data_IF_363995852314
#
_entry.id   IF_363995852314
#
_cell.length_a   1.000
_cell.length_b   1.000
_cell.length_c   1.000
_cell.angle_alpha   90.00
_cell.angle_beta   90.00
_cell.angle_gamma   90.00
#
_symmetry.space_group_name_H-M   'P 1'
#
loop_
_entity.id
_entity.type
_entity.pdbx_description
1 polymer ?
#
# COMPACT_ATOMS: atom_id res chain seq x y z
N UNK A 1 -16.69 -13.38 29.47
CA UNK A 1 -16.39 -12.23 28.71
C UNK A 1 -17.38 -11.15 28.43
N UNK A 2 -17.10 -10.11 29.18
CA UNK A 2 -17.90 -8.78 29.62
C UNK A 2 -16.60 -7.60 29.36
N UNK A 3 -17.29 -6.92 28.47
CA UNK A 3 -16.06 -5.80 28.50
C UNK A 3 -17.31 -4.41 28.28
N UNK A 4 -16.58 -3.34 28.18
CA UNK A 4 -17.29 -1.47 27.68
C UNK A 4 -15.81 -1.44 26.99
N UNK A 5 -16.26 -0.73 26.01
CA UNK A 5 -15.13 0.16 25.19
C UNK A 5 -15.60 1.37 24.47
N UNK A 6 -14.95 2.33 23.96
CA UNK A 6 -15.12 3.15 22.92
C UNK A 6 -15.63 2.85 21.73
N UNK A 7 -16.69 3.32 21.54
CA UNK A 7 -17.89 2.76 20.08
C UNK A 7 -16.80 3.35 18.95
N UNK A 8 -16.04 4.23 18.70
CA UNK A 8 -15.43 4.76 17.50
C UNK A 8 -14.11 3.72 17.39
N UNK A 9 -13.50 3.45 18.54
CA UNK A 9 -11.52 3.14 18.67
C UNK A 9 -12.16 1.57 17.89
N UNK A 10 -13.39 0.87 19.02
CA UNK A 10 -13.62 -0.67 18.53
C UNK A 10 -14.48 -0.76 17.51
N UNK A 11 -15.17 0.06 16.76
CA UNK A 11 -15.68 0.06 14.96
C UNK A 11 -14.56 0.24 14.08
N UNK A 12 -13.37 1.24 14.02
CA UNK A 12 -12.31 1.47 13.59
C UNK A 12 -11.27 0.22 13.74
N UNK A 13 -11.00 -0.87 14.44
CA UNK A 13 -10.14 -1.46 14.86
C UNK A 13 -11.08 -2.67 13.99
N UNK A 14 -12.48 -3.12 14.41
CA UNK A 14 -13.70 -4.34 13.51
C UNK A 14 -13.29 -3.89 12.34
N UNK A 15 -13.82 -2.58 11.38
CA UNK A 15 -13.24 -2.46 10.30
C UNK A 15 -12.30 -2.56 9.44
N UNK A 16 -10.90 -2.48 10.24
CA UNK A 16 -9.71 -2.72 10.07
C UNK A 16 -9.46 -4.08 9.77
N UNK A 17 -9.54 -4.63 10.72
CA UNK A 17 -9.66 -6.79 10.50
C UNK A 17 -10.65 -6.90 9.38
N UNK A 18 -11.50 -6.31 9.65
CA UNK A 18 -12.94 -7.16 8.52
C UNK A 18 -12.41 -7.07 7.10
N UNK A 19 -11.61 -5.59 6.97
CA UNK A 19 -10.94 -5.75 5.01
C UNK A 19 -9.58 -6.62 5.18
N UNK A 20 -8.97 -6.91 6.42
CA UNK A 20 -7.72 -7.30 5.70
C UNK A 20 -8.20 -9.10 6.09
N UNK A 21 -9.56 -9.68 6.17
CA UNK A 21 -10.07 -10.88 6.03
C UNK A 21 -10.47 -11.09 4.58
N UNK A 22 -10.52 -12.22 3.81
CA UNK A 22 -11.19 -12.82 2.69
C UNK A 22 -12.77 -12.42 3.12
N UNK A 23 -13.19 -11.88 1.94
CA UNK A 23 -15.15 -11.32 1.53
C UNK A 23 -15.43 -12.47 1.45
N UNK A 24 -15.22 -13.93 0.63
CA UNK A 24 -15.63 -14.63 -0.02
C UNK A 24 -14.83 -15.91 0.86
N UNK A 25 -15.47 -17.01 1.56
CA UNK A 25 -14.99 -18.09 2.38
C UNK A 25 -15.33 -19.22 2.06
N UNK A 26 -15.37 -20.14 1.83
CA UNK A 26 -16.10 -21.37 2.17
C UNK A 26 -16.55 -21.78 3.34
N UNK A 27 -15.61 -21.28 4.67
CA UNK A 27 -15.68 -21.50 5.62
C UNK A 27 -15.49 -20.03 6.68
N UNK A 28 -17.05 -20.34 7.13
CA UNK A 28 -17.08 -18.79 8.22
C UNK A 28 -15.78 -18.54 8.85
N UNK A 29 -15.09 -19.73 9.94
CA UNK A 29 -14.37 -19.16 10.38
C UNK A 29 -12.74 -18.28 10.46
N UNK A 30 -12.64 -18.36 9.16
CA UNK A 30 -11.87 -17.97 8.24
C UNK A 30 -11.93 -16.56 8.28
N UNK A 31 -13.31 -16.04 8.36
CA UNK A 31 -14.18 -14.48 7.88
C UNK A 31 -14.28 -14.15 9.32
N UNK A 32 -14.03 -14.99 10.73
CA UNK A 32 -14.36 -14.39 11.64
C UNK A 32 -12.87 -13.39 12.53
N UNK A 33 -13.71 -12.81 13.60
CA UNK A 33 -12.44 -11.89 14.33
C UNK A 33 -13.19 -12.75 15.35
N UNK A 34 -11.91 -12.53 16.34
CA UNK A 34 -11.57 -13.93 17.47
C UNK A 34 -11.56 -11.86 18.34
N UNK A 35 -11.99 -11.92 19.46
CA UNK A 35 -11.97 -10.81 20.34
C UNK A 35 -11.44 -11.50 21.25
N UNK A 36 -10.79 -11.62 22.12
CA UNK A 36 -10.10 -11.63 23.69
C UNK A 36 -9.64 -10.59 24.58
N UNK A 37 -10.58 -10.61 25.36
CA UNK A 37 -10.88 -9.56 26.63
C UNK A 37 -10.04 -9.76 27.65
N UNK A 38 -9.22 -8.97 28.46
CA UNK A 38 -8.11 -9.46 29.84
C UNK A 38 -7.70 -7.79 30.18
N UNK A 39 -6.76 -8.18 31.38
CA UNK A 39 -6.66 -7.17 32.11
C UNK A 39 -5.54 -5.72 31.35
N UNK A 40 -5.58 -6.14 30.02
CA UNK A 40 -4.77 -4.84 29.07
C UNK A 40 -6.02 -4.19 28.03
N UNK A 41 -6.80 -4.26 28.65
CA UNK A 41 -8.58 -4.44 27.49
C UNK A 41 -8.71 -5.07 26.71
N UNK A 42 -9.01 -5.16 25.22
CA UNK A 42 -9.98 -6.08 24.07
C UNK A 42 -8.44 -6.16 22.95
N UNK A 43 -8.47 -7.48 22.46
CA UNK A 43 -7.56 -7.83 21.51
C UNK A 43 -8.51 -7.95 20.52
N UNK A 44 -8.59 -7.36 19.04
CA UNK A 44 -9.11 -7.82 17.49
C UNK A 44 -8.05 -9.02 17.11
N UNK A 45 -8.43 -9.84 16.68
CA UNK A 45 -7.66 -10.74 15.79
C UNK A 45 -8.47 -11.29 14.59
N UNK A 46 -7.70 -11.16 13.73
CA UNK A 46 -8.27 -11.84 12.72
C UNK A 46 -7.38 -12.73 11.57
N UNK A 47 -7.53 -14.22 11.01
CA UNK A 47 -6.45 -14.79 10.54
C UNK A 47 -7.00 -15.90 9.30
N UNK A 48 -6.76 -15.67 7.93
CA UNK A 48 -7.17 -16.90 7.14
C UNK A 48 -6.07 -17.73 6.83
N UNK A 49 -5.14 -17.79 7.54
CA UNK A 49 -3.89 -18.50 7.58
C UNK A 49 -2.90 -17.97 6.91
N UNK A 50 -3.12 -17.41 5.64
CA UNK A 50 -1.83 -16.55 4.64
C UNK A 50 -1.80 -15.11 5.71
N UNK A 51 -3.09 -14.38 5.71
CA UNK A 51 -2.90 -13.15 6.59
C UNK A 51 -3.22 -13.03 7.28
N UNK A 52 -2.96 -12.01 9.05
CA UNK A 52 -2.81 -12.37 10.47
C UNK A 52 -3.05 -10.61 10.41
N UNK A 53 -3.70 -10.24 11.25
CA UNK A 53 -4.11 -8.94 11.37
C UNK A 53 -4.19 -9.04 13.21
N UNK A 54 -3.70 -8.35 14.06
CA UNK A 54 -3.73 -8.32 15.96
C UNK A 54 -3.43 -6.85 15.74
N UNK A 55 -4.78 -6.19 16.71
CA UNK A 55 -5.32 -5.04 17.17
C UNK A 55 -5.52 -4.95 18.65
N UNK A 56 -4.88 -4.28 19.02
CA UNK A 56 -5.18 -3.59 20.62
C UNK A 56 -5.82 -2.29 21.15
N UNK A 57 -7.31 -2.16 21.76
CA UNK A 57 -7.98 -0.87 22.15
C UNK A 57 -8.27 -1.24 23.34
N UNK A 58 -8.13 0.10 24.11
CA UNK A 58 -8.05 0.09 25.69
C UNK A 58 -10.06 -0.35 25.41
N UNK A 59 -10.05 -0.83 26.88
CA UNK A 59 -11.15 -1.44 27.49
C UNK A 59 -11.77 -1.67 28.97
N UNK A 60 -12.38 -1.67 29.17
CA UNK A 60 -13.02 -1.81 30.75
C UNK A 60 -13.41 -2.94 30.35
N UNK A 61 -12.68 -4.34 31.35
CA UNK A 61 -13.05 -5.63 30.96
C UNK A 61 -13.81 -5.53 32.57
N UNK A 62 -14.88 -6.15 32.25
CA UNK A 62 -15.87 -6.85 33.57
C UNK A 62 -15.45 -8.43 33.97
N UNK A 63 -15.61 -9.01 32.47
CA UNK A 63 -15.14 -10.25 32.82
C UNK A 63 -14.47 -10.70 31.86
N UNK A 64 -13.06 -11.60 31.76
CA UNK A 64 -12.26 -12.33 30.68
C UNK A 64 -12.90 -13.14 29.71
N UNK A 65 -12.21 -13.27 28.60
CA UNK A 65 -12.57 -14.62 27.86
C UNK A 65 -12.21 -14.01 26.43
N UNK A 66 -12.62 -15.41 25.33
CA UNK A 66 -12.56 -14.82 24.36
C UNK A 66 -13.63 -15.55 23.32
N UNK A 67 -13.92 -14.97 22.32
CA UNK A 67 -15.08 -15.05 21.42
C UNK A 67 -14.97 -15.05 20.10
N UNK A 68 -15.56 -15.83 18.99
CA UNK A 68 -15.28 -15.85 17.61
C UNK A 68 -16.42 -15.40 17.28
N UNK A 69 -16.53 -14.22 16.08
CA UNK A 69 -17.96 -13.42 15.84
C UNK A 69 -17.65 -13.10 13.94
N UNK A 70 -18.63 -13.22 13.30
CA UNK A 70 -18.48 -12.64 11.99
C UNK A 70 -17.79 -11.58 11.98
N UNK A 71 -16.74 -11.23 11.79
CA UNK A 71 -16.06 -9.79 11.83
C UNK A 71 -16.82 -8.40 11.08
N UNK A 72 -17.01 -8.99 9.58
CA UNK A 72 -17.96 -7.90 8.98
C UNK A 72 -19.40 -7.31 9.61
N UNK A 73 -19.99 -8.37 10.12
CA UNK A 73 -21.57 -8.13 10.76
C UNK A 73 -21.01 -7.06 11.80
N UNK A 74 -20.28 -7.51 12.65
CA UNK A 74 -19.80 -6.54 14.20
C UNK A 74 -19.18 -5.43 13.30
N UNK A 75 -18.08 -5.12 12.34
CA UNK A 75 -17.84 -3.48 12.12
C UNK A 75 -19.24 -2.95 11.53
N UNK A 76 -20.01 -3.34 10.69
CA UNK A 76 -21.12 -2.81 10.43
C UNK A 76 -22.20 -2.15 11.32
N UNK A 77 -22.26 -3.05 12.23
CA UNK A 77 -22.81 -2.98 13.55
C UNK A 77 -22.50 -1.94 14.61
N UNK A 78 -21.15 -2.29 15.11
CA UNK A 78 -20.50 -1.28 15.25
C UNK A 78 -20.12 0.51 14.71
N UNK A 79 -20.54 0.42 13.76
CA UNK A 79 -19.99 1.78 12.35
C UNK A 79 -21.45 2.31 12.25
N UNK A 80 -22.64 1.41 12.48
CA UNK A 80 -23.98 2.05 12.81
C UNK A 80 -24.42 2.73 14.55
N UNK A 81 -23.59 2.50 15.17
CA UNK A 81 -24.06 3.19 16.57
C UNK A 81 -23.53 4.20 16.41
N UNK A 82 -24.14 5.07 17.51
CA UNK A 82 -24.03 6.67 17.83
C UNK A 82 -23.61 7.04 18.99
N UNK A 83 -23.70 5.92 20.46
CA UNK A 83 -23.03 5.57 21.48
C UNK A 83 -21.91 5.83 21.79
N UNK A 84 -21.08 7.05 22.49
CA UNK A 84 -19.76 7.06 22.60
C UNK A 84 -19.30 5.53 23.26
N UNK A 85 -20.21 5.08 23.97
CA UNK A 85 -19.73 3.74 24.51
C UNK A 85 -20.12 2.62 24.22
N UNK A 86 -19.84 1.23 23.71
CA UNK A 86 -20.45 0.06 23.83
C UNK A 86 -19.96 -1.01 24.33
N UNK A 87 -20.99 -1.15 25.01
CA UNK A 87 -20.85 -2.92 25.78
C UNK A 87 -20.86 -4.46 24.82
N UNK A 88 -20.40 -5.46 25.05
CA UNK A 88 -19.83 -6.40 24.35
C UNK A 88 -20.25 -7.85 25.30
N UNK A 89 -21.07 -7.88 25.42
CA UNK A 89 -21.08 -9.34 26.44
C UNK A 89 -21.80 -10.73 26.04
N UNK A 90 -20.82 -11.62 26.18
CA UNK A 90 -21.25 -13.20 25.56
C UNK A 90 -23.02 -13.46 26.75
N UNK A 91 -23.63 -13.75 26.11
CA UNK A 91 -24.88 -13.98 26.48
C UNK A 91 -25.15 -15.92 25.60
N UNK A 92 -24.95 -16.85 25.96
CA UNK A 92 -25.14 -18.03 25.93
C UNK A 92 -24.68 -18.15 24.53
N UNK A 93 -24.81 -18.92 23.55
CA UNK A 93 -24.18 -18.65 22.13
C UNK A 93 -24.18 -17.37 21.23
N UNK A 94 -23.76 -16.04 22.10
CA UNK A 94 -24.58 -15.11 21.32
C UNK A 94 -23.45 -13.88 22.18
N UNK A 95 -22.63 -13.67 20.94
CA UNK A 95 -22.21 -11.74 21.50
C UNK A 95 -23.25 -10.94 21.43
N UNK A 96 -23.48 -10.11 22.31
CA UNK A 96 -24.24 -9.21 22.93
C UNK A 96 -23.77 -7.71 22.57
N UNK A 97 -24.17 -7.17 21.50
CA UNK A 97 -23.56 -5.29 21.56
C UNK A 97 -24.55 -4.75 21.76
N UNK A 98 -24.65 -4.19 23.07
CA UNK A 98 -25.32 -3.37 23.51
C UNK A 98 -24.94 -1.96 24.13
N UNK A 99 -25.76 -1.02 23.93
CA UNK A 99 -25.91 0.22 23.86
C UNK A 99 -27.33 0.85 24.85
N UNK A 100 -27.37 1.95 25.42
CA UNK A 100 -27.74 2.72 26.38
C UNK A 100 -29.66 2.10 25.72
N UNK A 101 -29.33 2.24 24.32
CA UNK A 101 -31.09 2.05 24.07
C UNK A 101 -31.41 0.88 22.91
N UNK A 102 -30.15 0.03 22.29
CA UNK A 102 -29.93 -0.88 21.42
C UNK A 102 -29.47 -2.11 22.23
N UNK A 103 -29.53 -3.19 21.52
CA UNK A 103 -29.28 -4.56 21.79
C UNK A 103 -29.45 -5.53 20.59
N UNK A 104 -28.38 -5.46 19.72
CA UNK A 104 -27.69 -6.62 19.13
C UNK A 104 -27.13 -7.50 19.24
N UNK A 105 -27.35 -8.78 19.01
CA UNK A 105 -26.69 -9.91 18.79
C UNK A 105 -26.37 -10.79 17.94
N UNK A 106 -24.87 -11.25 18.02
CA UNK A 106 -23.50 -11.80 16.67
C UNK A 106 -24.23 -13.82 17.04
N UNK A 107 -24.46 -14.16 16.54
CA UNK A 107 -23.91 -15.83 16.54
C UNK A 107 -22.37 -15.86 16.86
N UNK A 108 -21.99 -17.05 17.86
CA UNK A 108 -20.83 -17.28 18.24
C UNK A 108 -20.30 -18.14 17.25
N UNK A 109 -19.43 -18.07 16.84
CA UNK A 109 -18.69 -19.40 15.69
C UNK A 109 -17.72 -19.98 16.50
N UNK A 110 -17.57 -21.46 15.86
CA UNK A 110 -16.49 -22.54 16.94
C UNK A 110 -14.81 -21.62 17.15
N UNK A 111 -14.45 -20.71 18.14
CA UNK A 111 -13.34 -20.68 17.88
C UNK A 111 -12.12 -21.72 18.22
N UNK A 112 -12.96 -22.76 18.58
CA UNK A 112 -11.58 -23.43 18.64
C UNK A 112 -11.08 -24.29 17.36
N UNK A 113 -11.79 -23.95 16.14
CA UNK A 113 -11.79 -24.34 14.30
C UNK A 113 -10.95 -23.17 14.23
N UNK A 114 -10.41 -21.95 14.75
CA UNK A 114 -10.08 -20.51 14.20
C UNK A 114 -8.14 -21.12 13.98
N UNK A 115 -7.66 -20.84 13.04
CA UNK A 115 -6.24 -21.00 13.00
C UNK A 115 -5.70 -20.26 14.07
N UNK A 116 -6.07 -19.55 14.79
CA UNK A 116 -5.15 -18.45 15.53
C UNK A 116 -4.39 -18.05 14.99
N UNK A 117 -3.75 -17.15 15.22
CA UNK A 117 -2.81 -15.91 14.95
C UNK A 117 -0.95 -16.77 15.16
N UNK A 118 -0.20 -17.10 14.54
CA UNK A 118 1.22 -17.43 14.57
C UNK A 118 1.99 -16.57 14.93
N UNK A 119 3.32 -16.71 15.60
CA UNK A 119 3.85 -15.79 16.41
C UNK A 119 4.72 -14.60 15.06
N UNK A 120 5.08 -13.59 15.52
CA UNK A 120 5.20 -12.59 15.01
C UNK A 120 7.02 -13.34 14.27
N UNK A 121 7.79 -13.31 13.05
CA UNK A 121 9.02 -13.32 13.28
C UNK A 121 9.60 -12.80 13.64
N UNK A 122 11.44 -13.20 14.05
CA UNK A 122 12.15 -12.45 14.90
C UNK A 122 12.58 -11.09 13.84
N UNK A 123 12.70 -10.03 14.46
CA UNK A 123 12.65 -8.55 13.92
C UNK A 123 13.94 -8.28 12.79
N UNK A 124 13.78 -8.07 12.21
CA UNK A 124 14.46 -7.75 10.62
C UNK A 124 15.03 -6.17 10.89
N UNK A 125 14.35 -5.19 11.30
CA UNK A 125 14.90 -3.81 11.74
C UNK A 125 13.49 -2.63 12.01
N UNK A 126 13.50 -1.18 12.32
CA UNK A 126 12.91 -0.43 12.64
C UNK A 126 13.33 0.65 11.74
N UNK A 127 11.89 1.49 11.26
CA UNK A 127 12.25 2.77 10.73
C UNK A 127 10.83 3.76 11.28
N UNK A 128 10.42 4.94 11.12
CA UNK A 128 9.60 5.83 11.08
C UNK A 128 8.51 5.40 10.22
N UNK A 129 7.22 5.27 10.78
CA UNK A 129 6.30 5.27 9.83
C UNK A 129 6.16 6.01 8.71
N UNK A 130 6.38 7.44 8.71
CA UNK A 130 6.39 8.24 7.29
C UNK A 130 7.45 7.76 6.90
N UNK A 131 8.24 7.57 7.22
CA UNK A 131 9.76 6.78 5.82
C UNK A 131 9.22 6.05 5.29
N UNK A 132 8.70 4.68 6.23
CA UNK A 132 7.72 3.50 5.40
C UNK A 132 7.07 3.81 4.53
N UNK A 133 6.15 4.65 4.79
CA UNK A 133 4.74 5.41 4.20
C UNK A 133 5.21 6.22 2.81
N UNK A 134 6.25 7.16 2.97
CA UNK A 134 6.57 7.60 2.21
C UNK A 134 7.43 7.09 0.92
N UNK A 135 8.37 5.28 1.26
CA UNK A 135 9.04 4.85 0.34
C UNK A 135 7.85 3.64 -0.10
N UNK A 136 7.22 2.96 0.54
CA UNK A 136 6.45 1.82 0.38
C UNK A 136 4.99 2.17 -0.42
N UNK A 137 4.26 3.07 -0.06
CA UNK A 137 3.18 3.95 -0.73
C UNK A 137 3.28 3.70 -2.56
N UNK A 138 4.50 4.51 -2.86
CA UNK A 138 4.80 4.56 -4.81
C UNK A 138 5.19 3.57 -5.30
N UNK A 139 5.86 2.60 -4.31
CA UNK A 139 6.68 1.20 -4.75
C UNK A 139 5.65 0.16 -4.93
N UNK A 140 4.71 0.12 -3.64
CA UNK A 140 3.57 -0.77 -3.60
C UNK A 140 2.35 -0.40 -5.40
N UNK A 141 2.74 0.73 -5.21
CA UNK A 141 1.77 1.27 -6.64
C UNK A 141 2.09 0.98 -7.98
N UNK A 142 3.09 0.50 -7.72
CA UNK A 142 4.23 -0.09 -9.42
C UNK A 142 3.51 -1.29 -9.89
N UNK A 143 3.29 -2.16 -8.31
CA UNK A 143 3.05 -3.59 -8.65
C UNK A 143 1.49 -4.11 -9.62
N UNK A 144 2.02 -4.97 -10.29
CA UNK A 144 0.60 -5.99 -10.92
C UNK A 144 -0.44 -6.26 -10.46
N UNK A 145 -1.49 -5.98 -10.80
CA UNK A 145 -3.01 -6.47 -9.94
C UNK A 145 -3.26 -7.68 -10.77
N UNK A 146 -2.55 -8.08 -11.94
CA UNK A 146 -3.06 -9.32 -12.13
C UNK A 146 -2.12 -10.87 -11.70
N UNK A 147 -2.77 -11.45 -11.48
CA UNK A 147 -2.64 -12.95 -10.11
C UNK A 147 -1.65 -13.86 -11.22
N UNK A 148 -2.04 -13.65 -12.56
CA UNK A 148 -1.25 -14.39 -13.34
C UNK A 148 0.07 -14.82 -13.57
N UNK A 149 0.93 -13.65 -13.03
CA UNK A 149 2.53 -13.80 -12.56
C UNK A 149 2.85 -12.72 -11.30
N UNK A 150 2.26 -13.72 -10.20
CA UNK A 150 2.20 -13.48 -9.19
C UNK A 150 3.12 -12.89 -8.70
N UNK A 151 4.44 -13.01 -9.19
CA UNK A 151 6.01 -12.25 -8.79
C UNK A 151 5.83 -10.82 -9.11
N UNK A 152 4.87 -9.99 -10.00
CA UNK A 152 4.99 -8.88 -9.95
C UNK A 152 3.92 -8.18 -9.17
N UNK A 153 3.31 -9.33 -7.97
CA UNK A 153 1.89 -8.43 -6.98
C UNK A 153 2.75 -8.13 -6.08
N UNK A 154 4.32 -8.61 -5.58
CA UNK A 154 4.91 -7.76 -5.11
C UNK A 154 6.02 -7.09 -5.09
N UNK A 155 6.58 -6.48 -3.41
CA UNK A 155 7.19 -5.77 -3.48
C UNK A 155 9.18 -6.25 -2.75
N UNK A 156 9.87 -6.16 -3.51
CA UNK A 156 11.34 -6.49 -3.17
C UNK A 156 11.79 -5.78 -2.05
N UNK A 157 12.39 -6.38 -0.89
CA UNK A 157 12.32 -5.79 -0.05
C UNK A 157 13.88 -6.00 0.88
N UNK A 158 14.63 -5.49 0.37
CA UNK A 158 16.57 -5.78 0.96
C UNK A 158 17.27 -5.13 1.87
N UNK A 159 17.42 -5.67 2.42
CA UNK A 159 18.39 -5.04 3.66
C UNK A 159 20.24 -4.93 3.08
N UNK A 160 20.72 -3.59 2.84
CA UNK A 160 21.69 -3.36 2.78
C UNK A 160 22.42 -2.52 3.26
N UNK A 161 23.30 -2.81 4.49
CA UNK A 161 23.52 -2.20 5.22
C UNK A 161 23.08 -1.27 6.29
N UNK A 162 22.92 0.18 6.35
CA UNK A 162 22.09 0.94 6.92
C UNK A 162 20.95 1.33 6.15
N UNK A 163 20.67 1.10 5.02
CA UNK A 163 19.55 1.20 4.35
C UNK A 163 18.77 0.16 3.60
N UNK A 164 17.46 0.00 3.71
CA UNK A 164 16.37 -0.93 3.04
C UNK A 164 15.90 -0.46 1.69
N UNK A 165 16.51 -0.96 0.82
CA UNK A 165 16.14 -1.12 -0.81
C UNK A 165 14.64 -1.60 -1.02
N UNK A 166 13.72 -1.05 -1.72
CA UNK A 166 12.22 -1.47 -1.94
C UNK A 166 12.31 -1.16 -3.59
N UNK A 167 12.06 -2.19 -4.23
CA UNK A 167 11.67 -2.53 -5.63
C UNK A 167 9.99 -3.36 -6.32
N UNK A 168 9.50 -2.71 -7.04
CA UNK A 168 8.17 -3.17 -7.45
C UNK A 168 8.01 -3.34 -9.10
N UNK A 169 7.72 -3.77 -9.86
CA UNK A 169 7.23 -3.70 -11.13
C UNK A 169 6.24 -4.89 -11.67
N UNK A 170 5.34 -3.83 -12.63
CA UNK A 170 4.36 -4.30 -13.19
C UNK A 170 4.74 -5.04 -15.26
N UNK A 171 5.98 -4.84 -15.27
CA UNK A 171 6.65 -4.36 -16.87
C UNK A 171 7.04 -3.38 -17.28
N UNK A 172 5.96 -2.63 -17.06
CA UNK A 172 5.87 -1.25 -17.80
C UNK A 172 5.71 -0.14 -17.15
N UNK A 173 6.36 -0.44 -15.87
CA UNK A 173 6.45 0.70 -15.05
C UNK A 173 7.09 -0.18 -13.76
N UNK A 174 8.16 0.48 -13.20
CA UNK A 174 9.06 0.51 -11.90
C UNK A 174 9.50 1.43 -10.90
N UNK A 175 8.97 0.83 -9.68
CA UNK A 175 9.55 1.86 -8.22
C UNK A 175 10.63 1.69 -7.72
N UNK A 176 11.73 2.18 -7.17
CA UNK A 176 12.39 1.92 -6.33
C UNK A 176 12.59 2.95 -5.60
N UNK A 177 12.73 2.47 -4.05
CA UNK A 177 13.16 2.99 -3.06
C UNK A 177 14.37 2.74 -2.31
N UNK A 178 14.82 3.48 -1.41
CA UNK A 178 16.15 3.52 -1.29
C UNK A 178 15.75 4.64 0.61
N UNK A 179 15.61 3.72 1.83
CA UNK A 179 15.34 4.29 2.83
C UNK A 179 16.52 4.15 3.76
N UNK A 180 16.70 5.19 4.94
CA UNK A 180 17.83 5.09 5.93
C UNK A 180 16.65 4.10 6.93
N UNK A 181 17.03 3.09 7.42
CA UNK A 181 16.37 2.02 8.46
C UNK A 181 17.48 1.78 9.65
N UNK A 182 17.04 1.29 10.61
CA UNK A 182 17.66 1.00 12.18
C UNK A 182 17.51 -0.92 11.59
N UNK A 183 18.72 -1.35 11.28
CA UNK A 183 18.77 -3.01 10.72
C UNK A 183 19.08 -3.56 12.30
N UNK A 184 18.26 -4.44 12.10
CA UNK A 184 18.84 -5.66 13.33
C UNK A 184 18.79 -7.29 12.76
N UNK A 185 18.62 -7.40 12.06
CA UNK A 185 19.11 -8.31 11.26
C UNK A 185 18.55 -8.79 9.75
N UNK A 186 18.57 -9.92 9.05
CA UNK A 186 19.17 -9.56 7.27
C UNK A 186 17.24 -9.59 7.27
N UNK A 187 16.85 -9.03 5.69
CA UNK A 187 15.58 -8.28 5.20
C UNK A 187 15.87 -8.60 3.53
N UNK A 188 15.25 -9.71 3.03
CA UNK A 188 15.88 -10.49 1.68
C UNK A 188 14.22 -11.04 1.30
N UNK A 189 13.32 -10.41 1.35
CA UNK A 189 11.71 -10.93 0.82
C UNK A 189 11.47 -10.29 -0.35
N UNK A 190 10.16 -10.96 -0.64
CA UNK A 190 9.16 -11.00 -1.80
C UNK A 190 7.97 -10.73 -0.77
N UNK A 191 7.59 -9.50 -0.91
CA UNK A 191 6.21 -9.25 0.42
C UNK A 191 5.31 -9.01 -0.70
N UNK A 192 4.19 -10.02 -0.47
CA UNK A 192 2.38 -8.97 -1.48
C UNK A 192 2.16 -7.53 -0.97
N UNK A 193 1.73 -6.99 -2.24
CA UNK A 193 1.82 -5.40 -2.45
C UNK A 193 0.04 -5.48 -1.52
N UNK A 194 -0.58 -6.34 -1.47
CA UNK A 194 -1.95 -6.18 -0.44
C UNK A 194 -1.48 -6.23 0.91
N UNK A 195 -0.64 -6.67 0.98
CA UNK A 195 -0.16 -6.28 2.84
C UNK A 195 0.30 -4.55 2.79
N UNK A 196 1.21 -4.09 1.88
CA UNK A 196 1.62 -2.99 1.99
C UNK A 196 0.60 -2.06 1.51
N UNK A 197 -0.12 -2.04 1.16
CA UNK A 197 -1.25 -1.33 0.83
C UNK A 197 -2.09 -0.34 2.10
N UNK A 198 -2.27 -1.48 3.74
CA UNK A 198 -2.20 -0.74 4.71
C UNK A 198 -1.60 0.09 5.24
N UNK A 199 0.40 0.00 4.82
CA UNK A 199 0.89 0.92 4.81
C UNK A 199 0.60 2.45 5.59
N UNK A 200 -0.01 2.68 4.18
CA UNK A 200 -0.63 4.09 4.42
C UNK A 200 -1.79 4.36 5.56
N UNK A 201 -2.08 3.50 6.50
CA UNK A 201 -3.04 3.68 7.49
C UNK A 201 -2.44 3.66 8.98
N UNK A 202 -1.05 3.09 9.04
CA UNK A 202 -0.67 3.04 9.92
C UNK A 202 -0.64 4.60 11.07
N UNK A 203 -0.31 4.69 12.21
CA UNK A 203 -0.08 5.29 12.86
C UNK A 203 0.70 6.39 12.89
N UNK A 204 0.83 7.41 12.50
CA UNK A 204 1.76 8.30 12.25
C UNK A 204 2.54 8.85 13.28
N UNK A 205 4.07 9.14 12.91
CA UNK A 205 4.60 9.49 14.13
C UNK A 205 4.99 8.39 15.17
N UNK A 206 5.51 7.26 14.92
CA UNK A 206 5.85 6.22 15.16
C UNK A 206 6.76 5.31 14.82
N UNK A 207 7.29 4.21 15.66
CA UNK A 207 7.91 3.66 15.16
C UNK A 207 7.42 2.24 14.47
N UNK A 208 7.84 1.75 13.08
CA UNK A 208 7.22 0.49 12.51
C UNK A 208 8.40 -0.24 12.83
N UNK A 209 8.05 -1.64 13.17
CA UNK A 209 9.08 -2.80 13.36
C UNK A 209 8.70 -3.60 12.04
N UNK A 210 9.70 -4.18 11.18
CA UNK A 210 9.84 -4.83 10.30
C UNK A 210 9.71 -6.20 10.81
N UNK A 211 9.21 -7.26 10.69
CA UNK A 211 9.99 -8.75 10.90
C UNK A 211 9.67 -9.57 9.99
N UNK A 212 10.76 -10.66 9.85
CA UNK A 212 10.50 -11.34 8.91
C UNK A 212 11.40 -12.93 9.11
N UNK A 213 10.82 -13.88 8.12
CA UNK A 213 11.53 -15.27 8.00
C UNK A 213 11.57 -15.58 6.91
N UNK A 214 11.71 -16.45 6.68
CA UNK A 214 11.96 -17.50 5.14
C UNK A 214 10.24 -17.48 4.51
N UNK A 215 9.22 -17.53 5.48
CA UNK A 215 7.95 -17.65 4.90
C UNK A 215 7.10 -17.18 4.88
N UNK A 216 7.70 -15.69 6.13
CA UNK A 216 6.58 -14.18 6.67
C UNK A 216 6.89 -13.10 6.85
N UNK A 217 6.35 -12.11 6.48
CA UNK A 217 6.67 -10.73 6.84
C UNK A 217 5.59 -10.23 7.81
N UNK A 218 6.30 -9.11 8.91
CA UNK A 218 5.49 -8.96 9.46
C UNK A 218 5.43 -7.14 10.00
N UNK A 219 4.29 -6.49 9.96
CA UNK A 219 4.97 -4.56 10.72
C UNK A 219 4.17 -4.71 11.90
N UNK A 220 4.75 -4.44 12.48
CA UNK A 220 4.42 -4.39 13.91
C UNK A 220 4.54 -3.04 14.60
N UNK A 221 3.51 -2.18 15.66
CA UNK A 221 3.30 -0.99 15.89
C UNK A 221 2.99 -0.77 17.60
N UNK A 222 2.83 0.08 18.18
CA UNK A 222 2.25 0.32 18.85
C UNK A 222 0.61 0.12 19.19
N UNK A 223 -0.08 -1.24 19.72
CA UNK A 223 -0.96 -1.53 19.79
C UNK A 223 -1.76 -2.05 18.23
N UNK A 224 -0.70 -2.80 17.75
CA UNK A 224 -1.19 -3.64 16.57
C UNK A 224 0.16 -4.63 15.81
N UNK A 225 -0.19 -5.44 14.92
CA UNK A 225 0.51 -5.77 14.16
C UNK A 225 -0.19 -6.51 13.04
N UNK A 226 0.50 -6.17 11.72
CA UNK A 226 -0.20 -6.98 10.46
C UNK A 226 1.09 -8.21 9.67
N UNK A 227 0.68 -9.36 9.76
CA UNK A 227 1.76 -10.10 9.14
C UNK A 227 1.05 -10.85 7.45
N UNK A 228 2.01 -10.95 6.66
CA UNK A 228 1.43 -12.06 5.51
C UNK A 228 2.16 -13.11 5.31
N UNK A 229 2.12 -13.95 4.42
CA UNK A 229 3.18 -14.85 3.93
C UNK A 229 4.20 -14.49 2.67
N UNK A 230 4.89 -14.91 2.35
CA UNK A 230 6.22 -14.63 1.12
C UNK A 230 5.98 -15.28 -0.19
N UNK A 231 5.89 -14.54 -1.32
CA UNK A 231 5.53 -15.06 -2.40
C UNK A 231 6.94 -15.93 -2.66
N UNK A 232 6.75 -16.74 -2.98
CA UNK A 232 7.95 -17.77 -3.06
C UNK A 232 8.04 -17.90 -4.65
N UNK A 233 8.62 -16.67 -5.29
CA UNK A 233 9.21 -16.56 -6.59
C UNK A 233 10.23 -15.25 -6.45
N UNK A 234 11.45 -16.06 -7.36
CA UNK A 234 12.48 -15.01 -7.71
C UNK A 234 12.32 -13.97 -7.91
N UNK A 235 13.13 -12.83 -7.52
CA UNK A 235 12.58 -11.05 -8.29
C UNK A 235 13.46 -11.20 -9.26
N UNK A 236 13.35 -10.40 -10.37
CA UNK A 236 14.08 -10.10 -11.67
C UNK A 236 15.16 -8.57 -11.46
N UNK A 237 16.01 -8.58 -9.82
CA UNK A 237 16.68 -7.69 -9.08
C UNK A 237 17.97 -7.11 -10.48
N UNK A 238 18.98 -8.00 -10.79
CA UNK A 238 19.80 -7.78 -12.02
C UNK A 238 19.43 -6.53 -13.07
N UNK A 239 18.50 -7.06 -13.73
CA UNK A 239 17.69 -6.81 -14.75
C UNK A 239 16.90 -5.36 -14.73
N UNK A 240 16.16 -5.24 -13.44
CA UNK A 240 15.38 -4.26 -13.06
C UNK A 240 16.21 -2.93 -12.88
N UNK A 241 17.78 -3.29 -11.91
CA UNK A 241 18.73 -2.42 -11.20
C UNK A 241 19.76 -1.78 -13.02
N UNK A 242 19.80 -1.95 -13.74
CA UNK A 242 20.22 -2.15 -15.03
C UNK A 242 19.52 -1.13 -15.91
N UNK A 243 18.18 -0.59 -15.45
CA UNK A 243 17.32 0.05 -16.23
C UNK A 243 17.13 1.04 -15.68
N UNK A 244 17.74 1.32 -14.58
CA UNK A 244 18.20 2.58 -13.67
C UNK A 244 19.45 3.16 -14.52
N UNK A 245 20.32 2.82 -15.41
CA UNK A 245 21.22 3.31 -15.89
C UNK A 245 20.95 4.43 -17.03
N UNK A 246 20.25 5.02 -17.25
CA UNK A 246 19.67 6.10 -18.60
C UNK A 246 21.21 6.36 -19.05
N UNK A 247 20.86 6.20 -20.37
CA UNK A 247 21.83 7.32 -21.38
C UNK A 247 20.65 8.36 -21.13
N UNK A 248 21.06 9.72 -21.13
CA UNK A 248 20.37 10.70 -21.06
C UNK A 248 20.43 11.51 -22.15
N UNK A 249 19.19 11.76 -23.29
CA UNK A 249 19.25 12.46 -24.40
C UNK A 249 18.47 14.04 -23.63
N UNK A 250 18.12 13.84 -22.89
CA UNK A 250 16.94 14.80 -22.26
C UNK A 250 16.37 15.12 -21.04
N UNK A 251 16.91 16.28 -20.54
CA UNK A 251 16.32 16.34 -18.56
C UNK A 251 15.28 17.31 -18.70
N UNK A 252 14.79 17.09 -17.88
CA UNK A 252 13.62 17.99 -17.50
C UNK A 252 13.07 18.36 -16.33
N UNK A 253 13.09 19.11 -16.13
CA UNK A 253 12.46 19.84 -14.36
C UNK A 253 11.37 20.65 -14.40
N UNK A 254 10.15 20.04 -13.77
CA UNK A 254 8.67 20.39 -13.95
C UNK A 254 8.54 20.25 -12.86
N UNK A 255 7.44 21.13 -12.05
CA UNK A 255 6.60 20.54 -10.91
C UNK A 255 5.36 19.51 -11.38
N UNK A 256 5.51 18.20 -10.11
CA UNK A 256 4.78 17.06 -10.49
C UNK A 256 3.41 16.90 -10.49
N UNK A 257 3.18 18.26 -9.91
CA UNK A 257 1.55 18.13 -9.76
C UNK A 257 0.90 18.93 -11.09
N UNK A 258 1.64 20.08 -11.48
CA UNK A 258 1.06 20.65 -12.55
C UNK A 258 1.43 19.76 -13.96
N UNK A 259 2.45 18.79 -13.73
CA UNK A 259 2.53 17.82 -15.43
C UNK A 259 1.29 16.56 -15.12
N UNK A 260 1.16 16.72 -13.75
CA UNK A 260 0.08 14.86 -13.44
C UNK A 260 -1.29 15.70 -13.55
N UNK A 261 -1.53 16.95 -13.59
CA UNK A 261 -2.85 17.92 -13.51
C UNK A 261 -2.72 18.04 -14.83
N UNK A 262 -1.93 18.63 -15.93
CA UNK A 262 -2.19 18.00 -17.16
C UNK A 262 -2.21 16.81 -18.16
N UNK A 263 -1.52 15.87 -17.35
CA UNK A 263 -2.03 14.20 -18.16
C UNK A 263 -3.00 13.66 -17.74
N UNK A 264 -3.97 13.99 -16.98
CA UNK A 264 -4.93 13.99 -16.13
C UNK A 264 -6.30 14.73 -16.84
N UNK A 265 -6.34 15.99 -17.18
CA UNK A 265 -6.91 16.58 -17.97
C UNK A 265 -6.56 15.99 -19.89
N UNK A 266 -5.61 15.42 -20.12
CA UNK A 266 -5.74 14.71 -21.25
C UNK A 266 -5.98 13.52 -21.50
N UNK A 267 -6.11 12.88 -20.70
CA UNK A 267 -6.74 11.28 -20.00
C UNK A 267 -8.21 11.35 -21.15
N UNK A 268 -9.30 12.13 -20.98
CA UNK A 268 -10.19 11.87 -21.63
C UNK A 268 -10.05 12.07 -23.54
N UNK A 269 -9.07 12.25 -24.15
CA UNK A 269 -8.58 12.14 -25.40
C UNK A 269 -7.68 11.35 -25.53
N UNK A 270 -7.09 10.33 -24.84
CA UNK A 270 -6.42 9.43 -24.94
C UNK A 270 -6.31 8.02 -25.65
N UNK A 271 -7.85 8.07 -26.02
CA UNK A 271 -8.90 7.14 -27.20
C UNK A 271 -8.66 5.31 -26.07
N UNK A 272 -8.53 4.79 -26.44
CA UNK A 272 -9.12 2.87 -26.25
C UNK A 272 -7.84 2.77 -25.13
N UNK A 273 -6.51 2.92 -25.84
CA UNK A 273 -5.57 3.21 -25.41
C UNK A 273 -4.49 3.67 -24.33
N UNK A 274 -5.28 4.59 -23.76
CA UNK A 274 -4.87 5.65 -22.75
C UNK A 274 -3.35 6.43 -23.04
N UNK A 275 -3.46 6.41 -24.18
CA UNK A 275 -1.97 7.01 -24.33
C UNK A 275 -2.30 8.57 -24.75
N UNK A 276 -1.06 9.40 -23.73
CA UNK A 276 -0.74 10.78 -23.65
C UNK A 276 0.70 10.93 -24.31
N UNK A 277 0.80 11.94 -25.43
CA UNK A 277 2.11 12.23 -25.79
C UNK A 277 2.80 13.31 -24.75
N UNK A 278 4.17 13.34 -25.05
CA UNK A 278 4.95 14.43 -24.27
C UNK A 278 6.24 14.97 -25.48
N UNK A 279 5.68 16.37 -25.86
CA UNK A 279 7.06 16.97 -26.43
C UNK A 279 7.60 17.68 -25.87
N UNK A 280 9.05 17.57 -25.65
CA UNK A 280 9.84 18.58 -25.02
C UNK A 280 10.02 19.77 -25.99
N UNK A 281 9.87 21.16 -25.76
CA UNK A 281 10.04 22.08 -26.42
C UNK A 281 11.59 22.81 -25.53
N UNK A 282 11.32 24.38 -25.52
CA UNK A 282 12.43 24.57 -25.45
C UNK A 282 12.70 25.48 -23.32
N UNK A 283 11.36 25.60 -23.39
CA UNK A 283 10.90 26.22 -21.94
C UNK A 283 9.33 25.43 -21.24
N UNK A 284 8.73 24.38 -22.77
CA UNK A 284 7.69 23.66 -22.10
C UNK A 284 7.67 22.41 -21.99
N UNK A 285 6.86 21.56 -21.26
CA UNK A 285 6.23 20.08 -21.84
C UNK A 285 5.32 20.12 -22.35
N UNK A 286 4.94 19.81 -23.35
CA UNK A 286 3.20 20.01 -24.10
C UNK A 286 2.92 19.02 -24.00
N UNK A 287 1.35 18.41 -23.88
CA UNK A 287 1.40 17.36 -22.78
C UNK A 287 -0.24 17.22 -24.09
N UNK A 288 0.00 16.44 -24.60
CA UNK A 288 -1.01 16.03 -25.79
C UNK A 288 -2.16 14.27 -25.52
N UNK A 289 -3.76 14.45 -25.87
CA UNK A 289 -4.22 13.58 -26.01
C UNK A 289 -4.67 13.77 -27.48
N UNK A 290 -4.60 12.88 -28.13
CA UNK A 290 -5.87 12.89 -29.71
C UNK A 290 -6.08 11.21 -29.61
N UNK A 291 -6.95 11.43 -30.42
CA UNK A 291 -7.84 10.32 -30.81
C UNK A 291 -9.29 10.60 -31.44
N UNK A 292 -9.38 10.04 -32.78
CA UNK A 292 -10.61 10.35 -33.97
C UNK A 292 -11.61 10.53 -33.14
N UNK A 293 -12.29 9.90 -32.63
CA UNK A 293 -13.39 9.44 -32.11
C UNK A 293 -13.79 10.85 -30.80
N UNK A 294 -12.67 10.92 -29.95
CA UNK A 294 -12.66 11.81 -28.63
C UNK A 294 -12.05 13.34 -28.79
N UNK A 295 -11.27 13.75 -29.90
CA UNK A 295 -10.79 15.02 -30.30
C UNK A 295 -9.79 14.81 -29.59
N UNK A 296 -9.19 16.28 -29.67
CA UNK A 296 -7.95 16.16 -29.25
C UNK A 296 -7.84 17.47 -27.87
N UNK A 297 -7.14 17.20 -27.20
CA UNK A 297 -6.31 18.05 -26.46
C UNK A 297 -4.74 18.61 -26.32
N UNK A 298 -4.49 19.39 -25.86
CA UNK A 298 -2.72 20.52 -25.84
C UNK A 298 -2.73 21.11 -24.94
N UNK A 299 -1.75 20.65 -23.66
CA UNK A 299 -1.79 21.77 -22.89
C UNK A 299 -0.09 21.98 -22.68
N UNK A 300 0.04 23.17 -21.97
CA UNK A 300 1.99 23.76 -22.26
C UNK A 300 1.81 23.86 -20.63
N UNK A 301 3.10 22.80 -19.94
CA UNK A 301 3.18 23.02 -19.06
C UNK A 301 4.67 23.37 -18.71
N UNK A 302 4.87 24.62 -17.88
CA UNK A 302 6.68 25.33 -17.67
C UNK A 302 7.39 24.17 -17.47
N UNK A 303 8.49 24.15 -18.29
CA UNK A 303 9.57 23.65 -17.42
C UNK A 303 10.98 23.72 -17.41
N UNK A 304 12.27 23.26 -17.02
CA UNK A 304 13.71 23.43 -17.64
C UNK A 304 14.36 22.57 -18.03
N UNK A 305 14.56 22.69 -19.33
CA UNK A 305 14.86 21.64 -20.37
C UNK A 305 16.42 22.16 -20.42
N UNK A 306 17.24 20.68 -20.45
CA UNK A 306 18.72 20.48 -20.79
C UNK A 306 18.62 19.27 -21.60
N UNK A 307 19.15 19.33 -22.94
CA UNK A 307 19.97 18.19 -24.13
C UNK A 307 18.57 18.63 -25.34
N UNK A 308 17.92 17.29 -25.39
CA UNK A 308 17.27 17.43 -27.26
C UNK A 308 15.87 17.71 -27.10
N UNK A 309 15.26 17.59 -27.77
CA UNK A 309 13.96 18.06 -28.52
C UNK A 309 12.90 16.71 -28.91
N UNK A 310 12.65 16.28 -27.63
CA UNK A 310 12.39 14.43 -27.76
C UNK A 310 10.64 14.48 -27.85
N UNK A 311 10.21 13.59 -28.30
CA UNK A 311 8.58 13.24 -28.16
C UNK A 311 8.28 12.01 -27.72
N UNK A 312 8.11 11.99 -26.55
CA UNK A 312 7.45 10.29 -26.26
C UNK A 312 6.03 10.03 -25.89
N UNK A 313 5.43 9.14 -26.34
CA UNK A 313 4.26 8.66 -25.79
C UNK A 313 4.28 7.60 -24.93
N UNK A 314 3.21 7.76 -23.89
CA UNK A 314 3.25 7.15 -22.54
C UNK A 314 1.89 6.58 -22.69
N UNK A 315 1.37 5.49 -21.68
CA UNK A 315 0.10 5.14 -21.18
C UNK A 315 0.18 5.99 -20.14
N UNK A 316 -1.15 7.22 -20.07
CA UNK A 316 -1.58 8.10 -19.26
C UNK A 316 -1.90 7.62 -17.66
N UNK A 317 -2.18 6.68 -17.63
CA UNK A 317 -2.50 5.78 -15.82
C UNK A 317 -0.72 5.52 -15.47
N UNK A 318 0.32 5.27 -16.14
CA UNK A 318 1.47 5.23 -15.84
C UNK A 318 2.38 6.67 -15.71
N UNK A 319 1.72 7.36 -16.30
CA UNK A 319 2.88 8.45 -16.08
C UNK A 319 2.19 9.26 -14.84
N UNK A 320 0.75 9.15 -14.78
CA UNK A 320 0.17 9.94 -13.68
C UNK A 320 0.72 9.39 -12.44
N UNK A 321 0.59 8.03 -12.49
CA UNK A 321 0.92 7.15 -11.22
C UNK A 321 2.32 7.17 -10.80
N UNK A 322 3.03 7.39 -11.78
CA UNK A 322 4.37 8.18 -11.68
C UNK A 322 5.25 9.45 -11.00
N UNK A 323 3.97 10.39 -11.63
CA UNK A 323 4.39 11.59 -10.96
C UNK A 323 3.41 11.63 -9.52
N UNK A 324 2.60 11.34 -9.54
CA UNK A 324 1.68 11.20 -7.90
C UNK A 324 2.61 10.57 -6.76
N UNK A 325 3.86 10.13 -6.92
CA UNK A 325 4.75 9.61 -6.21
C UNK A 325 5.68 11.02 -5.82
N UNK A 326 5.88 11.61 -6.63
CA UNK A 326 6.59 12.99 -6.37
C UNK A 326 5.60 14.32 -6.47
N UNK A 327 4.67 13.83 -6.03
CA UNK A 327 3.59 15.11 -5.31
C UNK A 327 4.18 15.94 -4.09
N UNK A 328 3.65 17.53 -4.37
CA UNK A 328 4.03 18.25 -3.95
C UNK A 328 5.74 18.79 -4.35
N UNK A 329 6.58 18.15 -5.26
CA UNK A 329 8.52 18.06 -5.58
C UNK A 329 8.34 18.68 -7.04
N UNK A 330 9.75 19.16 -6.84
CA UNK A 330 10.15 19.33 -8.60
C UNK A 330 10.46 17.92 -8.93
N UNK A 331 9.98 17.30 -9.94
CA UNK A 331 10.97 16.35 -10.86
C UNK A 331 11.55 16.41 -11.52
N UNK A 332 12.83 15.32 -11.77
CA UNK A 332 12.93 15.42 -12.90
C UNK A 332 13.06 14.13 -13.98
N UNK A 333 12.48 14.50 -15.28
CA UNK A 333 12.11 13.49 -16.06
C UNK A 333 13.74 12.97 -16.77
N UNK A 334 14.75 12.19 -17.12
CA UNK A 334 15.56 11.87 -17.27
C UNK A 334 14.96 10.78 -18.84
N UNK A 335 14.71 11.73 -20.00
CA UNK A 335 14.24 10.99 -21.17
C UNK A 335 15.59 10.29 -22.17
N UNK A 336 15.12 9.22 -22.42
CA UNK A 336 16.15 8.50 -23.41
C UNK A 336 15.40 8.12 -24.78
N UNK A 337 16.24 8.21 -26.08
CA UNK A 337 15.54 7.65 -27.07
C UNK A 337 15.17 6.58 -27.63
N UNK A 338 14.60 6.40 -27.97
CA UNK A 338 13.41 5.26 -28.83
C UNK A 338 12.48 5.01 -28.02
N UNK A 339 12.58 3.72 -27.46
CA UNK A 339 11.45 3.38 -26.81
C UNK A 339 12.17 3.03 -25.25
N UNK A 340 13.31 3.41 -25.24
CA UNK A 340 13.98 2.97 -23.42
C UNK A 340 12.82 4.14 -22.32
N UNK A 341 12.89 4.05 -21.19
CA UNK A 341 11.97 4.11 -20.33
C UNK A 341 12.55 5.74 -20.13
N UNK A 342 11.77 6.05 -19.83
CA UNK A 342 11.76 7.52 -18.70
C UNK A 342 12.22 7.00 -17.89
N UNK A 343 13.14 7.79 -16.73
CA UNK A 343 13.35 7.74 -14.95
C UNK A 343 13.16 8.79 -14.55
N UNK A 344 12.09 9.09 -13.75
CA UNK A 344 11.76 10.20 -12.58
C UNK A 344 12.43 9.99 -11.51
N UNK A 345 12.91 10.96 -11.05
CA UNK A 345 13.60 11.17 -9.72
C UNK A 345 13.57 12.59 -9.14
N UNK A 346 13.79 12.73 -8.22
CA UNK A 346 13.53 13.88 -7.23
C UNK A 346 14.71 14.12 -6.24
N UNK A 347 15.16 15.57 -5.51
CA UNK A 347 15.69 15.56 -4.57
C UNK A 347 15.20 14.54 -3.41
N UNK A 348 15.90 14.07 -2.54
CA UNK A 348 15.31 14.03 -1.31
C UNK A 348 14.72 14.57 -0.66
N UNK A 349 13.85 14.30 0.15
CA UNK A 349 13.05 15.25 1.08
C UNK A 349 14.31 15.06 2.38
N UNK A 350 13.49 15.64 3.62
CA UNK A 350 14.17 15.94 4.85
C UNK A 350 14.31 14.25 5.33
N UNK A 351 13.29 13.50 4.61
CA UNK A 351 13.01 11.91 5.70
C UNK A 351 13.92 11.19 4.58
N UNK A 352 14.44 11.62 4.29
CA UNK A 352 16.33 10.93 3.97
C UNK A 352 15.46 9.43 2.79
N UNK A 353 14.31 9.88 1.92
CA UNK A 353 13.51 8.84 0.95
C UNK A 353 14.05 9.38 -0.17
N UNK A 354 15.07 8.26 -0.72
CA UNK A 354 15.29 8.05 -2.10
C UNK A 354 13.86 7.24 -3.16
N UNK A 355 13.85 7.88 -4.34
CA UNK A 355 12.42 7.47 -5.09
C UNK A 355 13.42 7.83 -6.35
N UNK A 356 13.23 6.55 -7.28
CA UNK A 356 13.29 6.44 -8.61
C UNK A 356 12.14 6.05 -9.43
N UNK A 357 11.51 6.47 -10.44
CA UNK A 357 10.22 5.82 -10.82
C UNK A 357 10.72 5.50 -11.90
N UNK A 358 10.25 4.17 -13.06
CA UNK A 358 10.39 4.39 -14.76
C UNK A 358 9.00 4.29 -14.90
N UNK A 359 8.82 4.58 -16.40
CA UNK A 359 7.83 4.61 -17.20
C UNK A 359 8.56 4.10 -18.79
N UNK A 360 7.74 2.89 -19.13
CA UNK A 360 8.16 2.29 -20.37
C UNK A 360 7.55 3.23 -21.59
N UNK A 361 7.65 4.08 -22.47
CA UNK A 361 7.07 4.76 -23.48
C UNK A 361 5.99 3.30 -24.26
N UNK A 362 4.88 3.75 -24.77
CA UNK A 362 4.06 3.22 -26.11
C UNK A 362 4.90 2.96 -27.41
N UNK A 363 4.70 2.22 -28.03
CA UNK A 363 5.13 2.29 -29.84
C UNK A 363 3.78 3.19 -29.89
N UNK A 364 4.52 4.11 -30.98
CA UNK A 364 3.52 4.63 -31.59
C UNK A 364 3.13 4.08 -32.74
N UNK A 365 1.64 3.54 -33.12
CA UNK A 365 1.41 2.73 -34.36
C UNK A 365 1.11 4.56 -34.84
N UNK A 366 2.34 4.18 -36.25
CA UNK A 366 1.79 5.19 -37.25
C UNK A 366 0.76 4.83 -38.20
#
# INVERSE_FOLDING_TARGET
MDLTATTADLAAAATEVARLLPTRVLDPVLAGLVLRAGPAGVELVGSDREHAVRLSRPATVHTDGAVLVPARRLADTLRGLEDDQVRLVVEGSRLAVRTSAARFALPLLDLASHPGVPPLPPVAGRMPSEVLVAALTPVAGATSKDDALPIFTGVRMLAVGDHLEMIATDRYRMAFATVPWSAEGSLNVLAPAALLADVSRLPQHTVVTIHADDDRIALSWPGGSVSTTLLAAPFPDDRARKLLEAIIDSTVVVEADALAGAVRRATPYSGPHGSVTLQVEDSELRVRGSDPQTGESEESVKATIEGNRVTKTFQARYLADALRAFSGRRVELRIQDGLRSTVLTSQPGEDGVELKYLVVPLRTVA
#
